data_IF_341904496889
#
_entry.id   IF_341904496889
#
_cell.length_a   1.000
_cell.length_b   1.000
_cell.length_c   1.000
_cell.angle_alpha   90.00
_cell.angle_beta   90.00
_cell.angle_gamma   90.00
#
_symmetry.space_group_name_H-M   'P 1'
#
loop_
_entity.id
_entity.type
_entity.pdbx_description
1 polymer ?
#
# COMPACT_ATOMS: atom_id res chain seq x y z
N UNK A 1 47.12 23.86 19.60
CA UNK A 1 46.47 22.82 19.17
C UNK A 1 45.05 23.36 19.69
N UNK A 2 43.93 23.73 18.72
CA UNK A 2 42.85 24.12 19.18
C UNK A 2 41.68 22.53 18.79
N UNK A 3 40.91 21.98 19.84
CA UNK A 3 40.03 21.53 19.00
C UNK A 3 38.77 22.05 18.91
N UNK A 4 38.58 22.58 17.71
CA UNK A 4 37.64 22.72 16.50
C UNK A 4 36.51 21.88 17.10
N UNK A 5 35.34 21.85 17.85
CA UNK A 5 34.16 20.78 17.88
C UNK A 5 33.85 21.05 16.73
N UNK A 6 32.92 19.67 16.62
CA UNK A 6 32.42 19.50 15.26
C UNK A 6 31.29 19.87 15.72
N UNK A 7 30.60 21.36 14.71
CA UNK A 7 29.35 22.03 14.53
C UNK A 7 28.61 21.37 14.15
N UNK A 8 27.67 20.74 14.77
CA UNK A 8 26.65 20.20 14.45
C UNK A 8 25.53 20.79 13.17
N UNK A 9 25.78 20.38 12.49
CA UNK A 9 25.36 20.52 11.12
C UNK A 9 23.28 20.16 10.74
N UNK A 10 22.55 21.02 11.51
CA UNK A 10 21.19 20.57 11.90
C UNK A 10 20.52 21.72 11.45
N UNK A 11 19.40 21.00 10.55
CA UNK A 11 18.45 21.95 10.06
C UNK A 11 17.96 22.91 10.39
N UNK A 12 17.36 23.77 10.22
CA UNK A 12 16.39 24.85 10.44
C UNK A 12 14.67 23.86 10.59
N UNK A 13 14.23 24.20 12.07
CA UNK A 13 12.66 23.64 11.92
C UNK A 13 12.07 23.89 10.61
N UNK A 14 11.97 25.17 9.78
CA UNK A 14 11.58 25.82 8.76
C UNK A 14 11.76 25.07 7.65
N UNK A 15 13.11 24.32 7.48
CA UNK A 15 13.53 23.72 6.19
C UNK A 15 12.66 22.50 6.38
N UNK A 16 12.72 21.48 7.37
CA UNK A 16 11.92 20.52 7.14
C UNK A 16 10.80 20.46 7.63
N UNK A 17 10.08 22.00 7.70
CA UNK A 17 8.60 22.28 7.35
C UNK A 17 8.39 22.33 6.29
N UNK A 18 9.00 22.95 5.40
CA UNK A 18 9.15 23.27 3.84
C UNK A 18 9.44 22.13 2.94
N UNK A 19 10.00 21.28 3.51
CA UNK A 19 10.40 19.99 2.37
C UNK A 19 9.02 19.13 2.71
N UNK A 20 8.69 19.19 4.22
CA UNK A 20 7.25 18.16 4.25
C UNK A 20 5.84 19.01 3.31
N UNK A 21 6.22 19.89 3.23
CA UNK A 21 4.44 20.79 2.62
C UNK A 21 5.00 20.63 0.99
N UNK A 22 6.28 20.78 1.01
CA UNK A 22 6.69 20.17 -0.73
C UNK A 22 6.08 18.87 -1.20
N UNK A 23 6.48 17.92 0.04
CA UNK A 23 6.22 16.47 -0.44
C UNK A 23 4.47 15.95 -0.08
N UNK A 24 4.13 16.57 0.73
CA UNK A 24 2.60 16.85 0.96
C UNK A 24 1.11 17.37 -0.43
N UNK A 25 1.91 18.56 -1.16
CA UNK A 25 1.30 19.26 -1.82
C UNK A 25 2.29 18.76 -3.33
N UNK A 26 3.10 17.88 -3.57
CA UNK A 26 2.87 16.77 -4.59
C UNK A 26 2.09 15.51 -4.60
N UNK A 27 1.57 15.39 -3.47
CA UNK A 27 0.93 14.30 -3.22
C UNK A 27 1.63 12.93 -3.01
N UNK A 28 3.14 13.21 -2.28
CA UNK A 28 4.31 11.84 -2.57
C UNK A 28 4.62 11.49 -1.21
N UNK A 29 3.81 12.33 -0.22
CA UNK A 29 3.71 11.26 1.34
C UNK A 29 2.74 10.18 0.83
N UNK A 30 3.19 9.38 2.10
CA UNK A 30 2.80 8.24 1.87
C UNK A 30 1.40 8.11 3.05
N UNK A 31 0.54 7.21 2.64
CA UNK A 31 -0.72 6.97 3.77
C UNK A 31 -0.95 5.70 3.55
N UNK A 32 -1.49 5.06 4.85
CA UNK A 32 -1.65 3.82 5.64
C UNK A 32 -2.48 3.50 6.27
N UNK A 33 -4.21 4.90 5.76
CA UNK A 33 -4.72 4.42 6.86
C UNK A 33 -5.87 4.03 6.37
N UNK A 34 -6.62 3.85 7.17
CA UNK A 34 -7.76 3.07 7.32
C UNK A 34 -8.98 3.64 6.22
N UNK A 35 -9.35 2.93 5.30
CA UNK A 35 -10.62 3.82 3.99
C UNK A 35 -11.54 4.16 5.06
N UNK A 36 -11.98 5.33 4.89
CA UNK A 36 -13.23 5.68 5.58
C UNK A 36 -14.84 5.01 5.49
N UNK A 37 -14.74 4.67 4.29
CA UNK A 37 -16.04 3.49 3.88
C UNK A 37 -15.47 2.34 4.67
N UNK A 38 -14.51 1.84 4.56
CA UNK A 38 -14.61 0.80 5.79
C UNK A 38 -14.58 0.62 7.08
N UNK A 39 -14.09 2.22 7.12
CA UNK A 39 -13.81 2.39 9.01
C UNK A 39 -15.78 2.31 9.18
N UNK A 40 -16.48 3.11 8.92
CA UNK A 40 -17.61 3.55 8.51
C UNK A 40 -18.42 2.19 8.92
N UNK A 41 -18.56 1.42 7.56
CA UNK A 41 -19.52 0.11 7.56
C UNK A 41 -18.84 -1.11 8.27
N UNK A 42 -17.85 -1.27 9.03
CA UNK A 42 -17.26 -1.92 10.20
C UNK A 42 -17.49 -1.56 11.44
N UNK A 43 -17.78 -0.46 11.47
CA UNK A 43 -18.26 0.50 12.95
C UNK A 43 -19.85 -0.63 13.68
N UNK A 44 -19.76 0.43 15.17
CA UNK A 44 -21.05 -0.19 15.34
C UNK A 44 -22.06 0.26 14.68
N UNK A 45 -21.94 1.65 14.11
CA UNK A 45 -23.06 2.73 13.49
C UNK A 45 -23.25 2.17 12.04
N UNK A 46 -22.87 1.17 11.66
CA UNK A 46 -22.75 0.06 10.12
C UNK A 46 -24.10 0.45 9.74
N UNK A 47 -25.34 -0.29 10.60
CA UNK A 47 -26.56 -0.12 9.86
C UNK A 47 -27.31 1.36 9.69
N UNK A 48 -26.89 1.90 11.06
CA UNK A 48 -27.70 3.43 10.16
C UNK A 48 -26.83 4.32 9.32
N UNK A 49 -25.19 3.39 8.76
CA UNK A 49 -24.89 4.40 8.25
C UNK A 49 -25.46 3.66 6.17
N UNK A 50 -25.53 2.54 6.56
CA UNK A 50 -25.84 1.82 5.42
C UNK A 50 -27.97 2.38 5.23
N UNK A 51 -28.13 2.69 6.01
CA UNK A 51 -29.58 3.16 6.10
C UNK A 51 -29.20 4.52 5.62
N UNK A 52 -28.98 5.41 5.92
CA UNK A 52 -28.42 6.93 5.54
C UNK A 52 -27.65 6.80 3.99
N UNK A 53 -26.78 5.73 3.84
CA UNK A 53 -26.49 5.73 2.26
C UNK A 53 -27.46 5.83 0.89
N UNK A 54 -28.58 4.56 2.24
CA UNK A 54 -29.68 3.95 1.24
C UNK A 54 -30.57 5.37 0.58
N UNK A 55 -30.96 5.80 1.88
CA UNK A 55 -31.79 6.97 1.49
C UNK A 55 -31.34 8.14 0.65
N UNK A 56 -30.12 8.64 0.94
CA UNK A 56 -29.23 9.73 0.41
C UNK A 56 -29.63 9.38 -1.43
N UNK A 57 -28.87 7.91 -1.84
CA UNK A 57 -29.27 7.60 -3.15
C UNK A 57 -30.47 7.66 -3.48
N UNK A 58 -31.18 7.22 -2.75
CA UNK A 58 -32.88 7.16 -3.20
C UNK A 58 -32.99 8.99 -3.44
N UNK A 59 -33.10 9.71 -2.51
CA UNK A 59 -33.17 11.26 -2.90
C UNK A 59 -32.73 12.00 -4.05
N UNK A 60 -31.93 11.49 -4.35
CA UNK A 60 -31.03 12.13 -5.59
C UNK A 60 -31.15 11.49 -7.21
N UNK A 61 -32.32 10.61 -6.64
CA UNK A 61 -32.56 9.80 -8.17
C UNK A 61 -34.46 10.56 -8.45
N UNK A 62 -34.59 10.06 -9.61
CA UNK A 62 -36.21 9.97 -10.02
C UNK A 62 -37.32 9.12 -10.08
N UNK A 63 -38.04 9.34 -9.89
CA UNK A 63 -39.24 8.05 -9.55
C UNK A 63 -38.57 6.82 -10.02
N UNK A 64 -38.50 7.04 -11.87
CA UNK A 64 -38.46 5.56 -12.55
C UNK A 64 -36.99 5.00 -11.96
N UNK A 65 -36.32 6.24 -11.56
CA UNK A 65 -34.99 5.56 -11.18
C UNK A 65 -34.71 4.75 -9.60
N UNK A 66 -35.72 5.42 -8.79
CA UNK A 66 -35.26 4.52 -7.37
C UNK A 66 -36.37 3.44 -7.96
N UNK A 67 -37.69 3.14 -9.26
CA UNK A 67 -37.84 1.80 -9.43
C UNK A 67 -37.12 0.99 -10.00
N UNK A 68 -36.20 1.36 -10.40
CA UNK A 68 -35.45 0.54 -11.56
C UNK A 68 -34.08 0.30 -10.37
N UNK A 69 -33.85 0.78 -9.53
CA UNK A 69 -32.70 0.91 -8.84
C UNK A 69 -33.16 -0.46 -7.44
N UNK A 70 -33.95 -0.04 -7.26
CA UNK A 70 -35.17 -1.20 -6.02
C UNK A 70 -35.32 -2.82 -6.52
N UNK A 71 -35.99 -2.41 -8.05
CA UNK A 71 -35.77 -3.76 -8.87
C UNK A 71 -34.29 -4.34 -8.85
N UNK A 72 -33.31 -3.85 -9.31
CA UNK A 72 -32.03 -4.32 -9.59
C UNK A 72 -31.66 -4.92 -7.91
N UNK A 73 -31.68 -3.97 -7.25
CA UNK A 73 -31.69 -4.76 -5.57
C UNK A 73 -32.01 -5.56 -5.11
N UNK A 74 -33.27 -6.06 -5.55
CA UNK A 74 -34.32 -6.93 -5.44
C UNK A 74 -33.65 -8.04 -6.03
N UNK A 75 -33.18 -8.05 -7.29
CA UNK A 75 -32.64 -9.48 -7.86
C UNK A 75 -31.36 -9.76 -7.35
N UNK A 76 -30.13 -9.23 -7.28
CA UNK A 76 -29.08 -8.72 -6.43
C UNK A 76 -28.53 -9.80 -5.14
N UNK A 77 -30.13 -9.38 -4.52
CA UNK A 77 -30.45 -10.02 -3.09
C UNK A 77 -31.08 -10.89 -3.11
N UNK A 78 -31.06 -11.71 -4.59
CA UNK A 78 -31.82 -13.04 -4.68
C UNK A 78 -33.71 -13.06 -4.45
N UNK A 79 -34.48 -12.40 -5.12
CA UNK A 79 -35.62 -11.90 -4.62
C UNK A 79 -36.22 -11.72 -3.56
N UNK A 80 -35.40 -10.99 -2.59
CA UNK A 80 -35.43 -10.33 -1.03
C UNK A 80 -35.89 -8.89 -1.23
N UNK A 81 -36.84 -8.11 -0.67
CA UNK A 81 -36.71 -6.80 -0.32
C UNK A 81 -35.90 -6.44 1.30
N UNK A 82 -35.55 -7.85 1.83
CA UNK A 82 -34.48 -7.60 3.24
C UNK A 82 -33.39 -8.93 3.46
N UNK A 83 -32.25 -8.60 4.08
CA UNK A 83 -31.28 -9.35 4.71
C UNK A 83 -31.42 -9.52 5.84
N UNK A 84 -31.47 -11.03 6.55
CA UNK A 84 -32.05 -11.17 7.41
C UNK A 84 -30.20 -11.78 8.32
N UNK A 85 -29.44 -12.04 7.80
CA UNK A 85 -27.96 -12.12 8.08
C UNK A 85 -27.38 -11.01 7.91
N UNK A 86 -27.47 -9.83 7.70
CA UNK A 86 -27.19 -8.91 7.11
C UNK A 86 -27.47 -7.42 7.64
N UNK A 87 -27.16 -6.05 7.25
CA UNK A 87 -27.52 -5.05 7.65
C UNK A 87 -26.05 -4.39 8.82
N UNK A 88 -24.99 -5.22 9.03
CA UNK A 88 -24.44 -4.69 9.78
C UNK A 88 -22.69 -5.34 9.60
N UNK A 89 -21.72 -4.69 10.19
CA UNK A 89 -20.34 -5.02 9.65
C UNK A 89 -20.19 -5.43 8.41
N UNK A 90 -19.44 -6.78 8.05
CA UNK A 90 -18.82 -6.81 6.56
C UNK A 90 -20.58 -7.40 5.89
N UNK A 91 -21.27 -7.28 5.92
CA UNK A 91 -22.93 -7.57 5.47
C UNK A 91 -23.31 -6.11 4.59
N UNK A 92 -23.14 -5.55 5.83
CA UNK A 92 -23.00 -3.61 5.42
C UNK A 92 -21.99 -3.40 4.39
N UNK A 93 -20.92 -3.28 4.40
CA UNK A 93 -19.95 -3.21 3.78
C UNK A 93 -19.60 -3.84 2.04
N UNK A 94 -20.86 -4.40 1.98
CA UNK A 94 -21.04 -5.35 0.70
C UNK A 94 -22.50 -4.79 0.42
N UNK A 95 -23.16 -4.83 1.05
CA UNK A 95 -24.41 -3.84 0.60
C UNK A 95 -24.22 -2.52 0.28
N UNK A 96 -23.42 -1.63 1.15
CA UNK A 96 -23.27 -0.44 0.59
C UNK A 96 -21.99 -0.23 -0.88
N UNK A 97 -21.12 -1.33 -0.90
CA UNK A 97 -20.94 -1.76 -2.90
C UNK A 97 -22.08 -1.43 -3.14
N UNK A 98 -22.71 -2.55 -3.45
CA UNK A 98 -23.29 -2.71 -4.44
C UNK A 98 -24.46 -1.73 -4.47
N UNK A 99 -25.15 -0.94 -3.59
CA UNK A 99 -25.61 0.13 -3.57
C UNK A 99 -25.17 1.50 -4.24
N UNK A 100 -23.63 1.52 -4.54
CA UNK A 100 -23.33 2.03 -5.14
C UNK A 100 -23.10 1.60 -6.62
N UNK A 101 -22.68 0.96 -6.72
CA UNK A 101 -22.77 -0.26 -8.09
C UNK A 101 -23.89 0.12 -9.12
N UNK A 102 -25.24 -0.82 -8.65
CA UNK A 102 -26.55 -0.20 -8.75
C UNK A 102 -27.05 1.34 -9.11
N UNK A 103 -26.44 1.97 -8.18
CA UNK A 103 -27.21 3.50 -8.22
C UNK A 103 -26.29 4.67 -9.55
N UNK A 104 -25.35 3.67 -10.19
CA UNK A 104 -24.26 3.76 -10.95
C UNK A 104 -24.98 3.44 -12.39
N UNK A 105 -25.78 2.12 -12.22
CA UNK A 105 -26.13 1.95 -14.06
C UNK A 105 -26.99 2.11 -13.77
N UNK A 106 -28.22 2.42 -13.15
CA UNK A 106 -29.51 2.94 -13.15
C UNK A 106 -29.27 4.50 -13.71
N UNK A 107 -28.44 5.06 -13.36
CA UNK A 107 -28.46 6.96 -13.91
C UNK A 107 -27.69 6.88 -15.43
N UNK A 108 -26.51 6.06 -16.02
CA UNK A 108 -25.87 5.90 -16.88
C UNK A 108 -26.92 5.38 -17.88
N UNK A 109 -28.23 4.30 -17.44
CA UNK A 109 -28.55 3.58 -18.38
C UNK A 109 -30.06 4.95 -18.67
N UNK A 110 -30.32 5.94 -17.50
CA UNK A 110 -31.19 7.07 -17.55
C UNK A 110 -30.30 7.78 -18.59
N UNK A 111 -29.42 7.97 -18.86
CA UNK A 111 -28.92 9.33 -19.61
C UNK A 111 -28.02 8.51 -21.09
N UNK A 112 -28.61 9.77 -22.15
CA UNK A 112 -27.68 9.63 -23.43
C UNK A 112 -26.73 9.66 -24.52
N UNK A 113 -26.01 10.12 -23.44
CA UNK A 113 -24.68 10.84 -23.25
C UNK A 113 -23.47 10.69 -21.92
N UNK A 114 -22.56 10.35 -22.13
CA UNK A 114 -21.28 10.73 -21.46
C UNK A 114 -20.62 9.30 -21.11
N UNK A 115 -19.49 9.11 -21.97
CA UNK A 115 -18.28 8.52 -21.07
C UNK A 115 -18.29 7.24 -20.43
N UNK A 116 -18.00 5.95 -20.89
CA UNK A 116 -17.70 4.55 -20.35
C UNK A 116 -16.08 5.04 -19.41
N UNK A 117 -15.27 5.93 -19.63
CA UNK A 117 -13.82 5.76 -19.37
C UNK A 117 -14.02 5.41 -17.92
N UNK A 118 -14.28 6.68 -17.19
CA UNK A 118 -14.24 6.86 -15.32
C UNK A 118 -14.30 5.59 -14.70
N UNK A 119 -15.27 4.49 -15.21
CA UNK A 119 -16.05 3.32 -14.51
C UNK A 119 -14.82 2.48 -14.44
N UNK A 120 -14.05 2.20 -15.60
CA UNK A 120 -12.55 1.49 -15.61
C UNK A 120 -11.90 1.48 -14.50
N UNK A 121 -11.56 3.07 -13.58
CA UNK A 121 -10.44 2.98 -12.83
C UNK A 121 -11.16 2.75 -11.14
N UNK A 122 -12.56 3.25 -10.99
CA UNK A 122 -12.62 2.76 -9.56
C UNK A 122 -12.83 1.19 -9.43
N UNK A 123 -12.99 0.46 -10.62
CA UNK A 123 -12.87 -1.31 -10.51
C UNK A 123 -11.63 -1.65 -9.98
N UNK A 124 -10.51 -0.76 -9.87
CA UNK A 124 -9.26 -0.72 -9.80
C UNK A 124 -8.80 -1.37 -8.08
N UNK A 125 -9.17 -0.49 -7.70
CA UNK A 125 -9.28 -0.28 -6.43
C UNK A 125 -10.29 -0.77 -5.39
N UNK A 126 -10.02 -0.50 -3.84
CA UNK A 126 -10.87 -1.10 -2.84
C UNK A 126 -10.66 -0.89 -1.84
N UNK A 127 -10.88 0.32 -0.96
CA UNK A 127 -10.49 0.91 0.44
C UNK A 127 -8.96 1.09 0.03
N UNK A 128 -8.26 1.98 -0.71
CA UNK A 128 -7.76 2.33 -1.08
C UNK A 128 -6.34 1.38 -2.32
N UNK A 129 -6.75 0.05 -1.83
CA UNK A 129 -5.50 -1.19 -2.06
C UNK A 129 -6.55 -1.63 -3.44
N UNK A 130 -5.40 -2.00 -4.56
CA UNK A 130 -5.66 -2.75 -5.68
C UNK A 130 -6.31 -3.76 -5.94
N UNK A 131 -7.70 -4.02 -6.20
CA UNK A 131 -7.83 -5.26 -6.80
C UNK A 131 -7.50 -6.34 -7.44
N UNK A 132 -5.96 -6.10 -7.80
CA UNK A 132 -4.74 -7.23 -8.51
C UNK A 132 -4.10 -7.96 -7.53
N UNK A 133 -3.83 -7.36 -6.15
CA UNK A 133 -3.34 -7.91 -5.25
C UNK A 133 -4.33 -9.30 -4.41
N UNK A 134 -3.31 -10.26 -3.90
CA UNK A 134 -4.28 -11.01 -4.27
C UNK A 134 -5.14 -11.25 -2.36
N UNK A 135 -4.69 -10.25 -1.72
CA UNK A 135 -5.50 -9.93 -0.38
C UNK A 135 -7.03 -9.34 -1.27
N UNK A 136 -6.59 -8.17 -1.88
CA UNK A 136 -7.79 -7.15 -2.86
C UNK A 136 -8.58 -8.01 -3.57
N UNK A 137 -8.27 -9.19 -3.91
CA UNK A 137 -9.04 -10.34 -4.86
C UNK A 137 -9.93 -11.08 -3.92
N UNK A 138 -9.15 -11.69 -2.71
CA UNK A 138 -10.01 -12.16 -1.60
C UNK A 138 -11.04 -11.41 -1.38
N UNK A 139 -11.05 -10.04 -0.79
CA UNK A 139 -12.25 -9.30 -0.19
C UNK A 139 -12.96 -8.60 -1.92
N UNK A 140 -12.25 -8.76 -2.32
CA UNK A 140 -13.50 -8.01 -3.38
C UNK A 140 -14.73 -9.28 -4.17
N UNK A 141 -14.05 -11.03 -4.07
CA UNK A 141 -14.84 -11.43 -4.25
C UNK A 141 -15.83 -11.97 -3.21
N UNK A 142 -15.19 -11.96 -1.60
CA UNK A 142 -15.93 -12.15 -0.80
C UNK A 142 -17.39 -10.71 -0.73
N UNK A 143 -16.95 -9.74 -0.64
CA UNK A 143 -17.98 -8.57 -0.82
C UNK A 143 -18.93 -8.65 -1.96
N UNK A 144 -18.57 -9.19 -3.11
CA UNK A 144 -19.89 -9.78 -4.10
C UNK A 144 -20.22 -10.76 -4.10
N UNK A 145 -19.95 -11.75 -3.37
CA UNK A 145 -20.76 -13.06 -3.58
C UNK A 145 -21.75 -12.69 -2.27
N UNK A 146 -21.42 -12.24 -1.25
CA UNK A 146 -22.02 -12.24 0.05
C UNK A 146 -23.56 -11.37 0.45
N UNK A 147 -23.99 -10.68 -0.50
CA UNK A 147 -25.05 -10.12 -0.68
C UNK A 147 -26.55 -11.43 -1.23
N UNK A 148 -26.46 -11.42 -2.39
CA UNK A 148 -27.19 -12.83 -2.93
C UNK A 148 -27.46 -13.78 -1.95
N UNK A 149 -26.61 -13.98 -1.13
CA UNK A 149 -26.40 -15.30 -0.31
C UNK A 149 -26.86 -14.84 1.45
N UNK A 150 -26.67 -14.07 1.71
CA UNK A 150 -26.93 -13.30 3.26
C UNK A 150 -28.37 -13.61 3.73
N UNK A 151 -29.49 -14.05 2.95
CA UNK A 151 -30.69 -14.56 3.56
C UNK A 151 -30.73 -16.01 3.72
N UNK A 152 -29.25 -17.23 3.26
CA UNK A 152 -29.41 -18.21 3.07
C UNK A 152 -28.00 -18.81 4.62
N UNK A 153 -28.39 -18.98 5.79
CA UNK A 153 -27.58 -19.28 6.87
C UNK A 153 -26.02 -20.05 6.65
N UNK A 154 -26.72 -20.96 5.90
CA UNK A 154 -25.46 -22.27 5.53
C UNK A 154 -24.93 -21.81 4.90
N UNK A 155 -25.20 -21.27 3.75
CA UNK A 155 -24.45 -20.80 2.83
C UNK A 155 -23.54 -19.48 2.91
N UNK A 156 -24.26 -18.78 4.07
CA UNK A 156 -22.94 -17.66 4.67
C UNK A 156 -21.97 -17.82 5.13
N UNK A 157 -22.71 -19.04 6.13
CA UNK A 157 -21.76 -19.61 7.13
C UNK A 157 -20.26 -20.44 6.28
N UNK A 158 -20.78 -21.16 5.23
CA UNK A 158 -19.28 -21.75 4.92
C UNK A 158 -18.98 -20.95 4.10
N UNK A 159 -19.77 -19.94 2.73
CA UNK A 159 -18.85 -18.94 2.47
C UNK A 159 -17.70 -18.04 3.34
N UNK A 160 -18.63 -17.76 4.25
CA UNK A 160 -17.75 -16.91 5.60
C UNK A 160 -16.56 -17.75 6.14
N UNK A 161 -16.48 -19.01 6.10
CA UNK A 161 -15.55 -20.07 6.87
C UNK A 161 -14.80 -20.03 5.67
N UNK A 162 -14.95 -20.10 4.09
CA UNK A 162 -13.62 -20.56 2.86
C UNK A 162 -13.27 -19.44 2.59
N UNK A 163 -13.76 -17.87 2.79
CA UNK A 163 -12.94 -16.24 2.67
C UNK A 163 -12.17 -16.00 3.92
N UNK A 164 -12.68 -16.32 4.89
CA UNK A 164 -11.84 -16.33 6.58
C UNK A 164 -10.47 -16.82 6.27
N UNK A 165 -10.71 -18.44 5.97
CA UNK A 165 -9.20 -19.57 5.85
C UNK A 165 -8.42 -18.72 4.39
N UNK A 166 -8.98 -18.40 3.35
CA UNK A 166 -8.12 -17.92 2.49
C UNK A 166 -7.59 -16.63 3.03
N UNK A 167 -8.77 -15.63 3.50
CA UNK A 167 -7.75 -14.39 3.92
C UNK A 167 -6.75 -14.52 5.39
N UNK A 168 -7.02 -15.25 5.84
CA UNK A 168 -5.37 -15.69 6.41
C UNK A 168 -4.81 -15.91 6.84
N UNK A 169 -4.65 -17.13 5.56
CA UNK A 169 -3.23 -17.28 4.92
C UNK A 169 -2.28 -16.41 4.37
N UNK A 170 -3.08 -15.70 3.13
CA UNK A 170 -2.65 -14.69 2.48
C UNK A 170 -1.74 -13.55 3.59
N UNK A 171 -3.06 -13.00 3.97
CA UNK A 171 -2.36 -12.24 5.18
C UNK A 171 -1.21 -12.42 6.19
N UNK A 172 -1.17 -14.14 6.69
CA UNK A 172 0.25 -14.46 7.24
C UNK A 172 1.48 -14.37 6.34
N UNK A 173 1.39 -15.07 4.59
CA UNK A 173 2.56 -14.65 3.90
C UNK A 173 2.55 -13.21 3.51
N UNK A 174 2.20 -12.37 3.43
CA UNK A 174 2.11 -11.13 3.07
C UNK A 174 2.71 -10.53 4.31
N UNK A 175 2.38 -10.75 6.06
CA UNK A 175 3.33 -10.43 6.59
C UNK A 175 4.77 -10.76 6.30
N UNK A 176 4.88 -11.67 6.47
CA UNK A 176 6.30 -12.33 5.91
C UNK A 176 7.02 -12.27 4.66
N UNK A 177 6.59 -11.45 4.14
CA UNK A 177 6.99 -10.84 2.63
C UNK A 177 7.46 -9.32 3.35
N UNK A 178 6.71 -8.81 3.62
CA UNK A 178 6.92 -7.48 4.16
C UNK A 178 8.11 -7.73 5.54
N UNK A 179 8.33 -8.71 6.54
CA UNK A 179 9.36 -8.73 7.05
C UNK A 179 10.51 -9.35 7.42
N UNK A 180 10.16 -10.47 6.70
CA UNK A 180 11.57 -11.28 6.60
C UNK A 180 12.09 -11.61 4.77
N UNK A 181 11.36 -10.95 4.23
CA UNK A 181 11.72 -11.16 2.44
C UNK A 181 11.99 -9.25 2.20
N UNK A 182 12.08 -8.82 3.48
CA UNK A 182 11.75 -7.65 3.18
C UNK A 182 11.05 -6.60 2.35
N UNK A 183 10.20 -6.93 1.69
CA UNK A 183 9.29 -6.14 0.78
C UNK A 183 8.68 -5.41 1.54
N UNK A 184 9.04 -4.14 2.34
CA UNK A 184 8.24 -3.57 2.82
C UNK A 184 8.29 -2.06 2.00
N UNK A 185 6.77 -1.84 2.32
CA UNK A 185 6.06 -0.32 1.34
C UNK A 185 4.69 0.23 1.68
N UNK A 186 4.55 1.72 1.70
CA UNK A 186 3.39 2.01 1.85
C UNK A 186 2.68 0.96 1.40
N UNK A 187 2.56 0.44 0.04
CA UNK A 187 1.28 -0.09 -0.40
C UNK A 187 1.25 -1.85 0.16
N UNK A 188 2.34 -2.38 0.69
CA UNK A 188 1.75 -3.34 1.25
C UNK A 188 1.77 -3.51 2.87
N UNK A 189 2.16 -2.07 3.65
CA UNK A 189 1.23 -1.75 4.87
C UNK A 189 0.35 -2.04 4.43
N UNK A 190 -0.72 -0.67 3.33
CA UNK A 190 -1.83 -0.68 3.07
C UNK A 190 -2.44 -1.95 3.00
N UNK A 191 -2.14 -2.80 2.45
CA UNK A 191 -2.55 -4.49 2.03
C UNK A 191 -2.43 -4.80 3.54
N UNK A 192 -1.86 -5.17 4.20
CA UNK A 192 -1.50 -5.26 5.16
C UNK A 192 -3.22 -5.12 6.26
N UNK A 193 -3.18 -4.00 6.23
CA UNK A 193 -3.61 -3.36 7.21
C UNK A 193 -5.24 -3.60 6.71
N UNK A 194 -6.05 -3.45 5.48
CA UNK A 194 -7.23 -3.34 5.11
C UNK A 194 -7.46 -4.91 5.16
N UNK A 195 -6.56 -5.85 5.13
CA UNK A 195 -6.88 -7.14 5.02
C UNK A 195 -7.12 -7.69 6.52
N UNK A 196 -5.83 -7.07 7.32
CA UNK A 196 -6.63 -7.62 9.16
C UNK A 196 -7.74 -6.93 9.32
N UNK A 197 -8.04 -5.84 9.13
CA UNK A 197 -9.63 -5.20 9.33
C UNK A 197 -10.79 -5.72 9.05
N UNK A 198 -10.57 -6.25 7.75
CA UNK A 198 -11.56 -7.69 6.88
C UNK A 198 -11.62 -8.86 7.82
N UNK A 199 -10.54 -8.97 7.73
CA UNK A 199 -10.53 -10.37 8.37
C UNK A 199 -10.77 -10.40 9.98
N UNK A 200 -10.06 -9.49 10.56
CA UNK A 200 -11.28 -9.52 11.99
C UNK A 200 -12.90 -9.47 12.56
N UNK A 201 -13.39 -8.72 10.97
CA UNK A 201 -14.68 -8.54 10.96
C UNK A 201 -15.85 -9.57 10.23
N UNK A 202 -14.67 -10.50 9.11
CA UNK A 202 -15.04 -11.84 9.21
C UNK A 202 -15.39 -12.39 9.92
N UNK A 203 -14.40 -12.51 11.31
CA UNK A 203 -14.44 -13.13 12.31
C UNK A 203 -15.57 -12.79 12.87
N UNK A 204 -15.43 -11.56 13.46
CA UNK A 204 -17.01 -11.42 14.14
C UNK A 204 -18.32 -11.45 13.70
N UNK A 205 -18.32 -11.73 11.74
CA UNK A 205 -19.64 -11.75 11.34
C UNK A 205 -19.71 -13.73 11.60
N UNK A 206 -18.85 -14.58 11.61
CA UNK A 206 -18.29 -15.73 12.24
C UNK A 206 -19.55 -15.78 13.35
N UNK A 207 -19.21 -15.61 14.47
CA UNK A 207 -19.64 -15.48 15.50
C UNK A 207 -20.80 -14.99 16.42
N UNK A 208 -21.24 -14.01 15.17
CA UNK A 208 -22.76 -13.57 14.44
C UNK A 208 -23.92 -14.04 14.16
N UNK A 209 -22.95 -15.64 13.33
CA UNK A 209 -23.58 -16.34 12.72
C UNK A 209 -23.28 -17.78 13.65
N UNK A 210 -23.03 -17.87 14.42
CA UNK A 210 -22.41 -19.02 15.48
C UNK A 210 -21.98 -20.17 15.20
N UNK A 211 -21.19 -19.85 13.87
CA UNK A 211 -19.86 -20.80 13.72
C UNK A 211 -18.56 -20.92 13.93
N UNK A 212 -18.29 -19.58 15.01
CA UNK A 212 -17.19 -20.11 15.74
C UNK A 212 -17.46 -19.10 17.06
N UNK A 213 -16.45 -19.83 18.11
CA UNK A 213 -16.42 -19.29 19.83
C UNK A 213 -16.25 -17.54 19.55
N UNK A 214 -16.37 -16.79 20.42
CA UNK A 214 -16.15 -15.23 20.70
C UNK A 214 -14.82 -14.71 20.65
N UNK A 215 -14.09 -15.79 21.74
CA UNK A 215 -12.57 -16.11 22.00
C UNK A 215 -11.64 -15.71 20.72
N UNK A 216 -12.43 -16.64 19.46
CA UNK A 216 -11.65 -16.74 18.35
C UNK A 216 -11.00 -15.07 17.54
N UNK A 217 -12.28 -14.18 17.51
CA UNK A 217 -11.92 -12.74 17.41
C UNK A 217 -10.92 -12.20 18.84
N UNK A 218 -11.32 -12.42 19.80
CA UNK A 218 -10.76 -11.74 20.53
C UNK A 218 -8.66 -12.25 20.66
N UNK A 219 -8.30 -13.40 20.07
CA UNK A 219 -7.37 -13.98 20.16
C UNK A 219 -6.66 -12.86 18.61
N UNK A 220 -7.17 -13.47 17.80
CA UNK A 220 -7.24 -12.67 16.34
C UNK A 220 -6.80 -11.27 16.68
N UNK A 221 -7.51 -10.64 17.25
CA UNK A 221 -7.68 -8.95 17.48
C UNK A 221 -6.15 -9.29 18.65
N UNK A 222 -5.74 -9.63 19.53
CA UNK A 222 -4.17 -9.46 20.12
C UNK A 222 -3.33 -10.26 18.95
N UNK A 223 -3.32 -10.80 18.18
CA UNK A 223 -2.38 -11.28 17.09
C UNK A 223 -1.90 -10.03 16.28
N UNK A 224 -2.87 -9.31 15.69
CA UNK A 224 -2.99 -8.16 14.54
C UNK A 224 -2.51 -7.33 15.44
N UNK A 225 -2.97 -6.62 16.77
CA UNK A 225 -2.26 -5.75 17.63
C UNK A 225 -0.81 -5.97 17.40
N UNK A 226 -0.38 -7.51 17.89
CA UNK A 226 1.42 -7.31 18.06
C UNK A 226 1.70 -7.13 16.59
N UNK A 227 1.43 -7.97 15.44
CA UNK A 227 1.83 -7.72 14.27
C UNK A 227 2.00 -6.19 14.03
N UNK A 228 0.57 -5.55 14.04
CA UNK A 228 0.93 -3.60 13.44
C UNK A 228 2.11 -3.25 13.92
N UNK A 229 1.95 -3.25 15.56
CA UNK A 229 3.34 -2.86 16.64
C UNK A 229 4.53 -3.15 15.65
N UNK A 230 4.64 -4.28 15.23
CA UNK A 230 5.90 -4.76 15.08
C UNK A 230 6.05 -4.62 13.15
N UNK A 231 5.30 -4.06 12.25
CA UNK A 231 5.15 -3.80 11.06
C UNK A 231 5.49 -2.12 11.19
N UNK A 232 4.68 -1.63 12.07
CA UNK A 232 4.98 0.09 12.35
C UNK A 232 6.52 0.30 12.54
N UNK A 233 7.05 -0.43 13.65
CA UNK A 233 8.33 -0.03 13.56
C UNK A 233 9.27 -1.13 12.18
N UNK A 234 8.76 -1.84 11.25
CA UNK A 234 10.02 -2.27 10.20
C UNK A 234 9.75 -1.18 9.10
N UNK A 235 8.30 -0.70 9.25
CA UNK A 235 8.01 0.50 8.07
C UNK A 235 8.85 1.54 8.45
N UNK A 236 8.97 2.47 10.01
CA UNK A 236 10.00 3.08 9.92
C UNK A 236 11.24 3.34 9.69
N UNK A 237 11.35 2.07 10.12
CA UNK A 237 12.68 1.55 9.60
C UNK A 237 13.15 1.44 8.05
N UNK A 238 11.92 0.86 7.06
CA UNK A 238 11.95 1.35 5.62
C UNK A 238 11.98 2.50 5.25
N UNK A 239 11.14 3.23 5.97
CA UNK A 239 10.69 4.97 5.28
C UNK A 239 13.02 5.45 6.02
N UNK A 240 13.21 5.51 6.73
CA UNK A 240 14.92 5.55 7.03
C UNK A 240 16.19 5.35 5.95
N UNK A 241 15.17 4.17 5.20
CA UNK A 241 16.57 3.72 4.14
C UNK A 241 15.42 4.32 3.27
N UNK A 242 14.93 4.75 3.01
CA UNK A 242 14.14 5.12 1.22
C UNK A 242 13.95 6.69 1.24
N UNK A 243 13.77 7.25 2.41
CA UNK A 243 13.63 9.17 2.09
C UNK A 243 15.05 9.70 1.87
N UNK A 244 15.39 9.91 0.45
CA UNK A 244 16.34 10.29 0.54
C UNK A 244 16.15 12.06 -0.01
N UNK A 245 17.11 13.14 0.69
CA UNK A 245 17.07 14.49 0.23
C UNK A 245 18.17 14.79 -0.63
N UNK A 246 18.53 15.32 -1.68
CA UNK A 246 19.71 16.24 -2.32
C UNK A 246 19.37 17.87 -2.28
N UNK A 247 20.64 18.38 -1.84
CA UNK A 247 20.30 20.01 -1.95
C UNK A 247 20.21 20.65 -3.30
N UNK A 248 19.66 22.05 -3.65
CA UNK A 248 19.57 22.45 -4.64
C UNK A 248 21.71 22.44 -4.95
N UNK A 249 21.64 22.16 -6.26
CA UNK A 249 23.38 22.64 -6.92
C UNK A 249 23.69 23.86 -6.41
N UNK A 250 24.65 23.97 -5.88
CA UNK A 250 25.18 25.48 -5.91
C UNK A 250 26.07 26.17 -7.19
N UNK A 251 25.88 26.76 -7.60
CA UNK A 251 26.56 27.08 -9.01
C UNK A 251 27.47 27.44 -8.04
N UNK A 252 28.65 27.21 -9.11
CA UNK A 252 30.44 27.40 -8.71
C UNK A 252 30.04 29.14 -8.38
N UNK A 253 30.67 29.63 -7.67
CA UNK A 253 31.14 31.03 -7.58
C UNK A 253 32.13 31.13 -8.49
N UNK A 254 31.84 31.81 -9.47
CA UNK A 254 33.20 32.50 -10.63
C UNK A 254 34.46 33.07 -9.81
N UNK A 255 35.35 32.28 -9.23
CA UNK A 255 36.27 33.47 -8.78
C UNK A 255 36.34 34.04 -9.09
N UNK A 256 36.32 35.33 -8.74
CA UNK A 256 36.92 36.65 -9.34
C UNK A 256 38.22 36.74 -8.86
N UNK A 257 39.43 36.58 -10.11
CA UNK A 257 40.61 36.87 -10.29
C UNK A 257 41.35 37.66 -9.35
N UNK A 258 41.89 37.59 -8.65
CA UNK A 258 42.82 38.51 -7.90
C UNK A 258 44.28 37.84 -8.17
N UNK A 259 45.33 39.06 -8.80
CA UNK A 259 46.42 38.57 -9.01
C UNK A 259 47.26 38.56 -8.37
N UNK A 260 47.47 37.23 -7.34
CA UNK A 260 48.60 37.24 -6.56
C UNK A 260 49.64 36.43 -7.97
N UNK A 261 50.17 37.40 -8.00
CA UNK A 261 51.59 36.83 -8.88
C UNK A 261 52.63 36.45 -7.71
N UNK A 262 52.61 35.04 -7.96
CA UNK A 262 54.10 34.59 -7.42
C UNK A 262 54.69 33.55 -8.09
N UNK A 263 55.83 33.58 -8.47
CA UNK A 263 56.89 32.12 -9.42
C UNK A 263 56.44 30.50 -9.70
N UNK A 264 56.25 30.44 -10.82
CA UNK A 264 56.26 28.70 -11.46
C UNK A 264 57.39 28.37 -11.14
N UNK A 265 57.13 27.13 -10.51
CA UNK A 265 58.45 26.09 -10.51
C UNK A 265 57.56 24.71 -11.05
N UNK A 266 58.24 24.42 -12.21
CA UNK A 266 57.76 22.94 -12.51
C UNK A 266 58.22 21.74 -12.22
N UNK A 267 57.24 20.58 -11.96
CA UNK A 267 57.86 19.23 -11.73
C UNK A 267 56.62 18.55 -12.95
N UNK A 268 56.91 17.86 -14.16
CA UNK A 268 56.07 16.93 -14.10
C UNK A 268 56.40 15.60 -13.79
N UNK A 269 55.66 14.71 -13.51
CA UNK A 269 55.57 13.05 -14.81
C UNK A 269 54.32 12.30 -14.72
N UNK A 270 54.40 11.64 -15.67
CA UNK A 270 52.94 10.84 -16.12
C UNK A 270 52.64 9.52 -15.37
N UNK A 271 51.48 9.26 -15.51
CA UNK A 271 51.25 7.98 -15.75
C UNK A 271 52.59 7.00 -16.84
N UNK A 272 52.68 5.83 -15.77
CA UNK A 272 52.57 4.58 -16.50
C UNK A 272 52.60 3.47 -15.89
N UNK A 273 51.63 2.36 -16.10
CA UNK A 273 51.72 0.69 -15.36
C UNK A 273 52.46 -0.34 -16.17
N UNK A 274 53.13 -1.01 -15.42
CA UNK A 274 53.29 -2.96 -16.08
C UNK A 274 53.52 -3.92 -14.98
N UNK A 275 53.27 -4.84 -15.27
CA UNK A 275 53.55 -6.19 -14.57
C UNK A 275 54.98 -6.37 -14.01
N UNK A 276 55.03 -7.45 -13.72
CA UNK A 276 54.80 -8.80 -13.27
C UNK A 276 56.00 -9.60 -12.10
N UNK A 277 54.85 -10.45 -11.95
CA UNK A 277 55.74 -11.67 -10.70
C UNK A 277 57.00 -12.25 -10.40
N UNK A 278 56.92 -12.31 -9.30
CA UNK A 278 58.21 -13.54 -8.33
C UNK A 278 58.12 -13.17 -6.74
N UNK A 279 58.18 -14.47 -6.64
CA UNK A 279 58.48 -15.18 -5.05
C UNK A 279 59.96 -14.97 -4.63
N UNK A 280 59.46 -14.89 -3.20
CA UNK A 280 60.70 -15.29 -1.96
C UNK A 280 59.91 -15.65 -0.83
N UNK A 281 60.32 -16.46 -0.13
CA UNK A 281 60.33 -16.43 1.88
C UNK A 281 61.31 -17.13 1.73
N UNK A 282 61.60 -16.96 2.88
CA UNK A 282 61.66 -18.55 3.71
C UNK A 282 61.33 -18.29 5.52
N UNK A 283 60.71 -19.07 5.86
CA UNK A 283 60.52 -20.23 7.73
C UNK A 283 61.70 -19.41 8.21
N UNK A 284 61.92 -19.51 9.83
CA UNK A 284 61.49 -20.85 10.67
C UNK A 284 60.54 -20.32 11.91
N UNK A 285 59.62 -20.59 13.10
CA UNK A 285 59.28 -21.88 13.75
C UNK A 285 58.14 -21.91 14.64
N UNK A 286 57.52 -23.34 14.41
CA UNK A 286 57.48 -24.29 15.40
C UNK A 286 57.49 -23.90 16.48
N UNK A 287 56.40 -24.48 17.47
CA UNK A 287 55.68 -25.89 17.72
C UNK A 287 54.10 -25.36 18.33
N UNK A 288 53.19 -26.07 18.26
CA UNK A 288 53.45 -27.42 18.48
C UNK A 288 51.62 -27.85 17.89
N UNK A 289 51.58 -29.32 18.14
CA UNK A 289 49.96 -30.41 17.42
C UNK A 289 49.34 -31.18 18.48
N UNK A 290 47.89 -31.05 17.57
CA UNK A 290 47.28 -32.52 18.40
C UNK A 290 45.98 -32.97 17.91
N UNK A 291 46.17 -34.01 16.88
CA UNK A 291 45.46 -34.64 16.38
C UNK A 291 43.87 -34.73 16.42
N UNK A 292 42.59 -35.46 15.70
CA UNK A 292 43.14 -36.32 14.63
C UNK A 292 41.25 -36.62 13.94
N UNK A 293 40.76 -37.17 12.71
CA UNK A 293 41.26 -37.34 12.00
C UNK A 293 40.14 -38.10 10.58
N UNK A 294 40.29 -38.23 9.41
CA UNK A 294 39.70 -39.28 8.81
C UNK A 294 37.88 -38.62 8.19
N UNK A 295 37.16 -39.03 7.16
CA UNK A 295 38.00 -39.57 5.82
C UNK A 295 37.01 -39.82 4.37
N UNK A 296 37.23 -39.03 3.46
CA UNK A 296 36.88 -39.88 1.76
C UNK A 296 35.36 -39.37 1.33
N UNK A 297 35.20 -39.22 0.31
CA UNK A 297 33.98 -40.01 -0.64
C UNK A 297 33.38 -38.63 -1.34
N UNK A 298 33.01 -39.11 -2.62
CA UNK A 298 33.74 -39.05 -4.19
C UNK A 298 33.05 -39.14 -4.76
N UNK A 299 33.57 -38.76 -6.22
CA UNK A 299 32.85 -39.02 -7.68
C UNK A 299 30.83 -39.31 -7.58
N UNK A 300 30.26 -38.39 -8.20
CA UNK A 300 29.74 -37.75 -9.93
C UNK A 300 28.26 -38.66 -10.24
N UNK A 301 27.68 -38.22 -11.05
CA UNK A 301 26.57 -38.22 -11.97
C UNK A 301 25.19 -38.79 -11.33
N UNK A 302 24.58 -38.72 -12.17
CA UNK A 302 24.04 -37.89 -13.16
C UNK A 302 22.42 -38.42 -13.35
N UNK A 303 21.32 -37.34 -14.47
CA UNK A 303 19.76 -37.35 -14.25
C UNK A 303 19.10 -38.38 -15.20
N UNK A 304 17.62 -38.35 -14.35
CA UNK A 304 16.67 -38.53 -15.54
C UNK A 304 15.32 -38.12 -14.85
N UNK A 305 14.27 -38.50 -15.43
CA UNK A 305 12.97 -37.88 -15.24
C UNK A 305 12.26 -39.53 -14.38
N UNK A 306 10.98 -39.02 -13.88
CA UNK A 306 9.87 -39.20 -13.93
C UNK A 306 8.78 -38.50 -14.08
N UNK A 307 7.71 -38.41 -14.12
CA UNK A 307 6.13 -37.84 -13.78
C UNK A 307 5.15 -38.15 -14.43
N UNK A 308 3.87 -38.39 -13.65
CA UNK A 308 2.86 -38.09 -14.42
C UNK A 308 1.83 -37.16 -14.26
N UNK A 309 0.67 -36.80 -15.16
CA UNK A 309 -0.18 -35.51 -15.11
C UNK A 309 -1.60 -35.92 -14.82
N UNK A 310 -2.10 -34.84 -14.20
CA UNK A 310 -3.32 -34.48 -14.54
C UNK A 310 -3.51 -32.98 -13.88
N UNK A 311 -3.64 -32.46 -15.41
CA UNK A 311 -4.83 -31.70 -16.35
C UNK A 311 -6.20 -30.88 -15.77
N UNK A 312 -6.01 -30.03 -16.14
CA UNK A 312 -7.62 -29.12 -16.53
C UNK A 312 -7.46 -27.86 -17.36
N UNK A 313 -7.09 -27.79 -18.61
CA UNK A 313 -7.48 -27.35 -19.69
C UNK A 313 -8.53 -27.39 -20.03
N UNK A 314 -9.38 -27.13 -20.85
CA UNK A 314 -9.24 -25.97 -22.21
C UNK A 314 -10.18 -24.58 -22.24
N UNK A 315 -9.84 -23.69 -22.75
CA UNK A 315 -9.47 -23.66 -24.10
C UNK A 315 -8.76 -21.84 -24.58
N UNK A 316 -8.07 -22.27 -25.04
CA UNK A 316 -7.28 -20.83 -26.04
C UNK A 316 -7.96 -20.15 -27.05
N UNK A 317 -8.58 -18.73 -27.21
CA UNK A 317 -9.01 -18.45 -28.61
C UNK A 317 -7.30 -17.61 -28.58
N UNK A 318 -7.14 -17.59 -30.18
CA UNK A 318 -5.60 -17.01 -30.29
C UNK A 318 -5.97 -15.93 -31.44
N UNK A 319 -4.26 -15.47 -30.94
CA UNK A 319 -4.02 -13.55 -31.80
C UNK A 319 -4.74 -12.98 -32.18
N UNK A 320 -4.40 -11.32 -31.59
CA UNK A 320 -4.40 -10.07 -32.27
C UNK A 320 -3.34 -9.35 -31.90
N UNK A 321 -2.50 -8.94 -32.99
CA UNK A 321 -0.96 -8.27 -32.83
C UNK A 321 -1.56 -6.56 -31.97
N UNK A 322 -0.87 -6.63 -31.06
CA UNK A 322 -1.48 -5.07 -30.43
C UNK A 322 -0.14 -4.23 -30.26
N UNK A 323 0.39 -3.35 -31.62
CA UNK A 323 1.24 -2.44 -31.24
C UNK A 323 1.31 -1.76 -30.44
N UNK A 324 2.87 -1.46 -30.05
CA UNK A 324 2.93 -0.01 -28.80
C UNK A 324 2.70 1.01 -29.48
N UNK A 325 1.36 1.43 -29.50
CA UNK A 325 0.66 3.07 -29.87
C UNK A 325 1.36 3.78 -28.48
N UNK A 326 2.21 4.46 -28.40
CA UNK A 326 3.04 5.69 -27.34
C UNK A 326 1.71 6.58 -27.75
N UNK A 327 0.92 6.41 -26.56
CA UNK A 327 0.30 7.38 -26.57
C UNK A 327 0.63 8.91 -25.52
N UNK A 328 1.19 9.54 -26.97
CA UNK A 328 1.85 11.01 -26.62
C UNK A 328 0.43 12.14 -26.45
N UNK A 329 0.78 12.22 -24.67
CA UNK A 329 -0.22 13.72 -24.74
C UNK A 329 0.32 15.11 -25.14
N UNK A 330 -0.08 15.38 -26.19
CA UNK A 330 0.67 16.60 -27.07
C UNK A 330 -0.66 17.25 -27.12
N UNK A 331 -0.69 18.58 -25.55
CA UNK A 331 -2.13 19.45 -25.39
C UNK A 331 -1.45 20.10 -25.82
N UNK A 332 -1.50 20.90 -27.51
CA UNK A 332 -1.39 22.10 -28.61
C UNK A 332 -2.33 22.85 -27.50
N UNK A 333 -1.63 24.61 -27.76
CA UNK A 333 -2.35 25.02 -27.45
C UNK A 333 -1.18 26.67 -27.91
N UNK A 334 -1.69 27.09 -29.16
CA UNK A 334 -0.97 27.93 -29.52
C UNK A 334 -1.39 29.62 -29.41
N UNK A 335 -0.36 30.08 -28.74
CA UNK A 335 0.24 31.46 -28.64
C UNK A 335 1.31 31.84 -27.68
N UNK A 336 2.08 32.19 -28.90
CA UNK A 336 3.05 32.82 -29.31
C UNK A 336 3.71 33.86 -27.68
N UNK A 337 5.08 32.50 -27.38
CA UNK A 337 5.98 33.86 -26.99
C UNK A 337 7.58 32.68 -26.64
N UNK A 338 8.07 32.64 -27.78
CA UNK A 338 9.46 31.93 -27.46
C UNK A 338 10.45 32.76 -26.14
N UNK A 339 10.63 31.93 -25.01
CA UNK A 339 11.69 31.77 -24.06
C UNK A 339 11.90 30.47 -22.87
N UNK A 340 13.48 29.90 -23.21
CA UNK A 340 13.71 29.34 -21.95
C UNK A 340 12.74 28.52 -20.86
N UNK A 341 12.48 27.35 -21.32
CA UNK A 341 11.92 25.94 -20.44
C UNK A 341 13.13 25.09 -20.77
N UNK A 342 14.26 25.09 -20.40
CA UNK A 342 15.23 23.72 -21.14
C UNK A 342 16.03 23.53 -19.37
N UNK A 343 16.10 24.69 -18.83
CA UNK A 343 17.58 24.50 -18.19
C UNK A 343 17.55 24.36 -16.39
N UNK A 344 16.37 24.97 -16.10
CA UNK A 344 15.86 25.11 -15.11
C UNK A 344 15.51 23.97 -13.83
N UNK A 345 15.29 22.78 -14.36
CA UNK A 345 14.99 21.75 -13.45
C UNK A 345 16.29 20.95 -12.95
N UNK A 346 17.39 21.35 -13.38
CA UNK A 346 18.91 20.79 -13.13
C UNK A 346 19.35 21.91 -12.33
N UNK A 347 18.49 23.08 -11.79
CA UNK A 347 18.71 24.08 -10.66
C UNK A 347 18.23 23.19 -8.95
N UNK A 348 17.36 22.25 -9.33
CA UNK A 348 16.73 21.90 -8.11
C UNK A 348 17.41 20.83 -7.17
N UNK A 349 16.82 20.93 -5.85
CA UNK A 349 17.03 19.62 -4.88
C UNK A 349 16.16 18.92 -5.18
N UNK A 350 15.99 17.79 -5.08
CA UNK A 350 15.31 16.43 -5.17
C UNK A 350 15.03 15.79 -3.80
N UNK A 351 13.88 15.39 -3.50
CA UNK A 351 13.15 14.43 -2.39
C UNK A 351 12.54 13.60 -2.85
N UNK A 352 13.18 12.54 -2.37
CA UNK A 352 12.55 11.09 -2.48
C UNK A 352 11.82 10.91 -1.38
N UNK A 353 10.89 9.76 -1.00
CA UNK A 353 9.82 9.64 0.11
C UNK A 353 10.25 7.76 -0.20
N UNK A 354 9.84 7.38 -1.12
CA UNK A 354 9.86 5.99 -1.45
C UNK A 354 9.98 5.66 -3.41
N UNK A 355 10.81 4.92 -3.80
CA UNK A 355 10.96 4.26 -5.13
C UNK A 355 9.36 4.99 -5.84
N UNK A 356 9.70 5.47 -6.81
CA UNK A 356 8.62 6.25 -7.75
C UNK A 356 7.63 7.29 -6.91
N UNK A 357 8.48 7.85 -5.78
CA UNK A 357 7.20 8.90 -5.13
C UNK A 357 8.30 9.95 -4.78
N UNK A 358 9.01 11.04 -5.76
CA UNK A 358 9.90 11.67 -5.36
C UNK A 358 9.03 13.68 -6.07
N UNK A 359 9.77 14.66 -5.86
CA UNK A 359 9.69 15.62 -6.12
C UNK A 359 10.66 16.84 -6.35
N UNK A 360 10.76 17.67 -7.17
CA UNK A 360 11.86 18.25 -7.18
C UNK A 360 11.38 19.71 -6.29
N UNK A 361 12.79 20.26 -5.91
CA UNK A 361 12.33 21.20 -4.57
C UNK A 361 13.31 22.85 -4.62
N UNK A 362 12.70 23.92 -4.20
CA UNK A 362 13.73 25.11 -4.62
C UNK A 362 14.47 25.17 -2.64
N UNK A 363 13.61 24.61 -1.70
CA UNK A 363 13.98 24.92 -0.29
C UNK A 363 15.65 24.82 -0.23
N UNK A 364 16.11 25.49 0.09
CA UNK A 364 17.73 25.79 0.51
C UNK A 364 18.14 25.44 1.61
N UNK A 365 18.97 24.87 2.02
CA UNK A 365 20.23 23.96 3.24
C UNK A 365 21.26 23.87 2.94
N UNK A 366 22.42 23.27 3.79
CA UNK A 366 23.39 23.15 3.35
C UNK A 366 23.88 21.62 3.38
N UNK A 367 24.48 20.52 2.60
CA UNK A 367 24.43 19.16 2.08
C UNK A 367 24.98 18.96 3.59
N UNK A 368 25.64 19.34 4.09
CA UNK A 368 25.23 18.52 5.80
C UNK A 368 24.27 18.25 6.61
N UNK A 369 23.56 19.08 5.93
CA UNK A 369 22.02 19.16 7.22
C UNK A 369 21.26 17.86 6.65
N UNK A 370 21.27 17.67 5.67
CA UNK A 370 20.29 16.51 4.44
C UNK A 370 20.13 15.16 5.56
N UNK A 371 20.88 14.55 6.06
CA UNK A 371 21.05 13.58 7.19
C UNK A 371 19.60 13.55 7.99
N UNK A 372 20.06 14.48 8.72
CA UNK A 372 19.40 15.58 9.97
C UNK A 372 17.94 15.80 9.60
N UNK A 373 17.72 16.01 8.20
CA UNK A 373 16.44 16.56 7.89
C UNK A 373 15.74 15.32 7.41
N UNK A 374 16.61 14.36 6.85
CA UNK A 374 16.07 12.81 6.28
C UNK A 374 15.16 12.39 7.74
N UNK A 375 15.76 12.66 8.88
CA UNK A 375 15.59 11.94 10.18
C UNK A 375 14.42 12.86 10.68
N UNK A 376 14.31 13.88 10.51
CA UNK A 376 13.18 14.89 10.87
C UNK A 376 11.75 14.68 9.90
N UNK A 377 11.99 14.25 8.77
CA UNK A 377 11.12 14.49 7.62
C UNK A 377 10.38 12.44 7.59
N UNK A 378 11.33 11.63 8.31
CA UNK A 378 10.49 10.43 8.63
C UNK A 378 10.08 10.41 10.20
N UNK A 379 10.48 11.39 10.88
CA UNK A 379 9.49 11.65 12.37
C UNK A 379 8.76 12.64 12.02
N UNK A 380 8.85 13.60 11.50
CA UNK A 380 7.50 14.03 11.14
C UNK A 380 6.06 13.39 10.15
N UNK A 381 6.82 12.68 9.64
CA UNK A 381 5.67 11.68 8.65
C UNK A 381 5.45 10.28 9.14
N UNK A 382 5.89 10.00 10.10
CA UNK A 382 5.18 9.28 10.86
C UNK A 382 4.11 9.47 12.23
N UNK A 383 4.70 10.83 12.24
CA UNK A 383 3.23 12.04 13.17
C UNK A 383 2.15 12.09 12.43
N UNK A 384 2.83 12.29 10.99
CA UNK A 384 1.04 12.95 10.45
C UNK A 384 0.12 11.85 9.49
N UNK A 385 0.26 10.45 9.82
CA UNK A 385 -0.06 9.49 9.93
C UNK A 385 -1.28 9.19 10.65
N UNK A 386 -2.08 9.20 10.77
CA UNK A 386 -3.63 8.53 11.83
C UNK A 386 -3.02 7.31 11.94
N UNK A 387 -2.31 6.43 12.38
CA UNK A 387 -1.91 5.43 13.23
C UNK A 387 -2.53 5.81 14.05
N UNK A 388 -3.35 6.15 15.25
CA UNK A 388 -3.96 6.39 16.11
C UNK A 388 -5.19 5.83 15.90
N UNK A 389 -6.31 6.03 14.89
CA UNK A 389 -7.24 5.69 14.22
C UNK A 389 -7.13 3.88 14.22
N UNK A 390 -6.14 4.02 13.14
CA UNK A 390 -5.45 2.75 12.41
C UNK A 390 -5.14 1.42 13.67
N UNK A 391 -4.29 2.01 14.82
CA UNK A 391 -4.34 1.37 15.96
C UNK A 391 -5.71 0.96 17.05
N UNK A 392 -6.55 2.11 17.16
CA UNK A 392 -7.53 2.10 17.93
C UNK A 392 -8.62 1.06 17.13
N UNK A 393 -8.49 0.53 15.63
CA UNK A 393 -9.33 0.25 15.34
C UNK A 393 -9.23 -1.48 15.85
N UNK A 394 -7.67 -1.86 15.60
CA UNK A 394 -7.53 -3.27 16.21
C UNK A 394 -7.32 -3.32 18.20
N UNK A 395 -7.32 -2.11 18.63
CA UNK A 395 -7.70 -1.48 20.56
C UNK A 395 -9.02 -1.22 20.58
N UNK A 396 -10.48 -2.17 20.19
CA UNK A 396 -11.67 -2.17 20.56
C UNK A 396 -11.44 -2.62 22.04
N UNK A 397 -11.92 -1.46 22.55
CA UNK A 397 -12.18 -2.02 23.85
C UNK A 397 -13.03 -3.03 24.51
N UNK A 398 -13.02 -4.01 25.48
CA UNK A 398 -13.97 -4.97 25.78
C UNK A 398 -15.69 -5.51 25.68
N UNK A 399 -15.87 -3.90 25.84
CA UNK A 399 -17.28 -3.35 25.71
C UNK A 399 -17.60 -3.02 24.50
N UNK A 400 -16.75 -2.67 23.17
CA UNK A 400 -16.90 -1.97 22.10
C UNK A 400 -17.31 -3.16 21.07
N UNK A 401 -15.97 -4.37 21.38
CA UNK A 401 -15.93 -6.01 20.91
C UNK A 401 -16.99 -6.95 21.08
N UNK A 402 -17.47 -6.93 22.82
CA UNK A 402 -18.87 -7.71 22.95
C UNK A 402 -19.89 -6.66 22.23
N UNK A 403 -20.07 -5.58 22.28
CA UNK A 403 -21.50 -4.87 21.24
C UNK A 403 -21.36 -5.33 19.57
N UNK A 404 -20.20 -5.30 19.09
CA UNK A 404 -20.04 -5.69 17.83
C UNK A 404 -20.59 -7.36 18.11
N UNK A 405 -20.15 -8.08 18.48
CA UNK A 405 -20.70 -9.66 18.71
C UNK A 405 -22.04 -9.65 18.82
N UNK A 406 -23.08 -8.16 18.95
CA UNK A 406 -23.93 -8.46 19.48
C UNK A 406 -25.11 -7.99 18.46
N UNK A 407 -24.73 -7.39 17.80
CA UNK A 407 -25.10 -6.52 16.22
C UNK A 407 -26.14 -7.65 15.42
N UNK A 408 -26.74 -7.23 15.20
CA UNK A 408 -28.12 -8.49 14.55
C UNK A 408 -28.89 -7.44 13.81
N UNK A 409 -28.53 -6.04 13.57
CA UNK A 409 -29.49 -5.20 12.90
C UNK A 409 -30.02 -5.90 11.07
N UNK A 410 -30.90 -6.26 11.02
CA UNK A 410 -31.22 -6.54 9.47
C UNK A 410 -31.39 -5.58 8.78
N UNK A 411 -30.93 -5.50 7.37
CA UNK A 411 -31.78 -4.17 6.30
C UNK A 411 -32.82 -4.28 5.55
N UNK A 412 -33.55 -3.52 5.29
CA UNK A 412 -35.25 -3.81 4.78
C UNK A 412 -35.27 -2.81 4.33
N UNK A 413 -36.17 -2.67 2.40
CA UNK A 413 -36.01 -1.57 1.84
C UNK A 413 -38.10 -1.78 1.25
N UNK A 414 -38.52 -0.80 1.40
CA UNK A 414 -39.81 -1.03 1.13
C UNK A 414 -41.01 -0.83 0.06
N UNK A 415 -40.80 -2.10 -0.62
CA UNK A 415 -41.19 -2.12 -2.09
C UNK A 415 -42.51 -1.27 -2.53
N UNK A 416 -42.93 -0.06 -2.36
CA UNK A 416 -43.77 0.70 -2.68
C UNK A 416 -43.64 0.94 -4.13
#
# INVERSE_FOLDING_TARGET
>A
MILTGRSLCLPSPVTVQELFFVARDAGIIPDISLDPVLTTFLSLDSSAALQHQYVSLQRSMSSEQQTAFRNSLTEELGGSSRVTNGGVGVVALALSILFDQISQQVRVNGSTEGDLSAHRFQTKRIFGISSSSRIGRIIKSYLHHIPGIANNPEKIAETTELYDNWLKLEIIDHYERMTTKKRMSTLSMQQWLVGAAVHLHIRIHQIRLHSVPSGSAESLRRSYKTGFGQLIQGYTAYLFRNIRETPRPRKPRARTRQNDIFSITNMTCSSDQLFNISLVDPSVSADNETTTTNSTGDTSKSCKRDAPSEDFGPSVIKEGNETIVRVVNKKEVNGSSENSIGEDVSQLGLLVIEPHRNVSHSVQHHPCESPAIQQALVTRIMNALDLVQSKNFFLHSERVLHSLFKQREDFEFTTE
#
